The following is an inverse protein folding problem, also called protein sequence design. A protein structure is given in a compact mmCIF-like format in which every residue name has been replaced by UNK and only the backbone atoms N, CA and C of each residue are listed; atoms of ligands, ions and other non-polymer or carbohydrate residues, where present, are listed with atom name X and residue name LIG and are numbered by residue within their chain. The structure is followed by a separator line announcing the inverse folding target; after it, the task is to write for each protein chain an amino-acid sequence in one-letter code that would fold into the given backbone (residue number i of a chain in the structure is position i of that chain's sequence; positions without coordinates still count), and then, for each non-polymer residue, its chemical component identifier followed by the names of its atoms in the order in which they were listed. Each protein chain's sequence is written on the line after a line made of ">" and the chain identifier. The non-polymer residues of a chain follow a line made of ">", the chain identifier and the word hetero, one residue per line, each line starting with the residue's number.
data_IF_658158385049
#
_entry.id   IF_658158385049
#
_cell.length_a   1.000
_cell.length_b   1.000
_cell.length_c   1.000
_cell.angle_alpha   90.00
_cell.angle_beta   90.00
_cell.angle_gamma   90.00
#
_symmetry.space_group_name_H-M   'P 1'
#
loop_
_entity.id
_entity.type
_entity.pdbx_description
1 polymer ?
#
# COMPACT_ATOMS: atom_id res chain seq x y z
N UNK A 1 0.41 -9.74 -12.72
CA UNK A 1 -1.10 -8.98 -12.34
C UNK A 1 -0.39 -7.66 -12.50
N UNK A 2 -1.45 -6.80 -13.24
CA UNK A 2 -1.32 -5.54 -13.17
C UNK A 2 -1.66 -4.94 -11.85
N UNK A 3 -0.77 -4.17 -10.83
CA UNK A 3 -1.47 -3.15 -10.00
C UNK A 3 -1.27 -1.94 -10.37
N UNK A 4 -2.48 -0.85 -9.88
CA UNK A 4 -2.40 0.06 -10.26
C UNK A 4 -2.85 1.15 -8.97
N UNK A 5 -2.35 1.96 -8.21
CA UNK A 5 -2.36 2.55 -7.39
C UNK A 5 -2.46 4.28 -7.65
N UNK A 6 -2.91 5.75 -6.85
CA UNK A 6 -2.52 6.41 -6.86
C UNK A 6 -2.26 6.97 -5.62
N UNK A 7 -1.27 8.26 -5.91
CA UNK A 7 -0.82 9.23 -4.52
C UNK A 7 -1.01 10.67 -4.40
N UNK A 8 -1.23 10.75 -3.01
CA UNK A 8 -1.31 12.72 -3.05
C UNK A 8 -0.69 12.78 -1.94
N UNK A 9 0.14 13.95 -1.94
CA UNK A 9 0.84 14.78 -0.83
C UNK A 9 -0.37 15.40 -0.08
N UNK A 10 -0.88 14.87 0.94
CA UNK A 10 -1.68 15.67 1.61
C UNK A 10 -0.78 16.78 3.24
N UNK A 11 -1.19 17.45 3.64
CA UNK A 11 -0.25 18.66 4.12
C UNK A 11 0.61 17.66 5.56
N UNK A 12 0.16 17.17 5.67
CA UNK A 12 1.42 16.44 6.94
C UNK A 12 1.66 15.08 6.48
N UNK A 13 1.61 14.68 5.45
CA UNK A 13 2.13 13.25 5.39
C UNK A 13 1.71 12.76 3.68
N UNK A 14 1.01 11.65 3.18
CA UNK A 14 1.21 10.70 1.94
C UNK A 14 0.05 10.15 1.82
N UNK A 15 -1.05 10.53 0.98
CA UNK A 15 -2.16 9.23 1.33
C UNK A 15 -1.87 8.44 -0.21
N UNK A 16 -2.31 7.02 -0.16
CA UNK A 16 -2.22 6.23 -0.81
C UNK A 16 -3.66 5.58 -1.36
N UNK A 17 -3.92 5.38 -2.48
CA UNK A 17 -5.31 4.64 -2.67
C UNK A 17 -5.01 3.41 -4.02
N UNK A 18 -5.37 2.39 -3.28
CA UNK A 18 -4.64 1.33 -4.88
C UNK A 18 -5.74 0.44 -4.56
N UNK A 19 -6.19 -0.95 -6.05
CA UNK A 19 -6.49 -1.61 -5.71
C UNK A 19 -6.15 -2.89 -5.67
N UNK A 20 -6.66 -3.96 -4.61
CA UNK A 20 -6.07 -5.19 -4.56
C UNK A 20 -6.97 -6.20 -4.87
N UNK A 21 -6.64 -7.41 -5.35
CA UNK A 21 -7.60 -8.28 -6.29
C UNK A 21 -7.42 -8.98 -4.73
N UNK A 22 -8.55 -9.54 -3.85
CA UNK A 22 -9.15 -10.54 -2.91
C UNK A 22 -9.60 -11.38 -3.15
N UNK A 23 -9.92 -12.65 -2.70
CA UNK A 23 -10.64 -13.93 -3.24
C UNK A 23 -12.35 -13.05 -3.13
N UNK A 24 -12.61 -12.20 -2.41
CA UNK A 24 -14.08 -11.82 -2.60
C UNK A 24 -14.48 -11.05 -3.58
N UNK A 25 -13.20 -10.69 -4.96
CA UNK A 25 -13.31 -9.66 -5.37
C UNK A 25 -11.91 -8.55 -5.31
N UNK A 26 -12.19 -7.22 -6.07
CA UNK A 26 -11.34 -6.34 -5.90
C UNK A 26 -11.64 -5.25 -5.16
N UNK A 27 -10.60 -5.16 -4.12
CA UNK A 27 -11.11 -3.94 -3.41
C UNK A 27 -9.93 -2.42 -3.46
N UNK A 28 -10.51 -1.73 -3.03
CA UNK A 28 -10.11 -0.47 -2.94
C UNK A 28 -9.48 -0.06 -1.59
N UNK A 29 -8.18 0.33 -1.39
CA UNK A 29 -7.64 -0.05 -0.15
C UNK A 29 -7.01 1.90 -0.39
N UNK A 30 -7.23 2.33 1.07
CA UNK A 30 -6.62 3.53 1.54
C UNK A 30 -6.10 3.53 2.64
N UNK A 31 -4.58 4.07 2.71
CA UNK A 31 -3.37 4.05 3.59
C UNK A 31 -3.41 5.58 3.55
N UNK A 32 -2.40 6.12 5.02
CA UNK A 32 -2.27 7.31 5.03
C UNK A 32 -0.77 7.27 5.67
N UNK A 33 -0.18 7.74 5.46
CA UNK A 33 1.44 7.54 6.00
C UNK A 33 2.17 8.86 6.23
N UNK A 34 2.54 9.71 7.68
CA UNK A 34 3.11 10.83 8.28
C UNK A 34 4.57 10.55 7.54
N UNK A 35 5.43 9.84 7.53
CA UNK A 35 6.75 9.20 6.89
C UNK A 35 6.59 9.30 5.88
N UNK A 36 7.80 10.12 4.76
CA UNK A 36 8.14 9.78 3.23
C UNK A 36 8.03 8.39 2.70
N UNK A 37 9.30 7.91 3.78
CA UNK A 37 10.18 6.64 3.92
C UNK A 37 9.22 5.62 4.01
N UNK A 38 7.95 5.47 4.88
CA UNK A 38 7.08 4.15 5.29
C UNK A 38 5.75 4.41 4.34
N UNK A 39 5.65 5.39 3.55
CA UNK A 39 4.93 5.56 2.28
C UNK A 39 5.85 4.66 1.16
N UNK A 40 6.92 5.36 0.88
CA UNK A 40 8.21 4.26 -0.07
C UNK A 40 8.05 2.65 0.33
N UNK A 41 8.21 2.45 1.11
CA UNK A 41 8.21 0.84 1.82
C UNK A 41 7.56 -0.03 1.09
N UNK A 42 6.19 1.32 1.82
CA UNK A 42 4.57 0.53 1.28
C UNK A 42 4.55 0.37 -0.06
N UNK A 43 4.81 1.09 -0.95
CA UNK A 43 4.69 0.99 -2.34
C UNK A 43 5.42 -0.09 -2.69
N UNK A 44 7.04 -0.01 -2.44
CA UNK A 44 8.06 -1.00 -2.74
C UNK A 44 7.21 -2.61 -2.48
N UNK A 45 6.98 -2.64 -1.45
CA UNK A 45 6.41 -4.08 -1.07
C UNK A 45 4.85 -4.30 -1.80
N UNK A 46 4.32 -3.83 -2.20
CA UNK A 46 2.93 -3.61 -2.94
C UNK A 46 3.16 -3.89 -4.34
N UNK A 47 4.33 -3.47 -4.94
CA UNK A 47 4.58 -3.34 -6.13
C UNK A 47 5.53 -3.94 -6.73
N UNK A 48 6.92 -4.12 -5.97
CA UNK A 48 8.14 -5.11 -6.52
C UNK A 48 7.79 -6.44 -5.82
N UNK A 49 7.49 -6.63 -4.91
CA UNK A 49 7.22 -7.79 -4.13
C UNK A 49 6.38 -8.76 -5.32
N UNK A 50 6.91 -9.43 -5.91
CA UNK A 50 6.87 -11.05 -6.54
C UNK A 50 6.79 -12.25 -5.77
N UNK A 51 5.89 -12.81 -5.55
CA UNK A 51 5.83 -14.26 -4.40
C UNK A 51 6.28 -14.02 -3.02
N UNK A 52 5.17 -14.38 -2.49
CA UNK A 52 5.11 -15.23 -1.55
C UNK A 52 5.31 -16.39 -0.25
N UNK A 53 6.18 -15.17 0.39
CA UNK A 53 6.53 -15.70 1.85
C UNK A 53 7.17 -14.27 2.43
N UNK A 54 6.28 -14.28 3.79
CA UNK A 54 6.62 -12.91 4.71
C UNK A 54 5.66 -11.97 4.58
N UNK A 55 4.25 -11.96 5.47
CA UNK A 55 3.21 -11.18 5.57
C UNK A 55 4.21 -10.94 6.63
N UNK A 56 4.44 -9.18 7.50
CA UNK A 56 5.14 -8.84 8.06
C UNK A 56 3.70 -8.20 9.20
N UNK A 57 3.63 -8.70 10.27
CA UNK A 57 2.89 -8.51 11.69
C UNK A 57 3.23 -7.26 11.86
N UNK A 58 2.41 -6.11 11.66
CA UNK A 58 2.35 -4.61 11.89
C UNK A 58 1.56 -4.16 13.00
N UNK A 59 2.10 -3.43 14.21
CA UNK A 59 0.88 -3.18 15.19
C UNK A 59 0.15 -2.17 14.36
N UNK A 60 -1.16 -2.23 14.99
CA UNK A 60 -2.06 -1.23 14.73
C UNK A 60 -2.32 -0.22 14.89
N UNK A 61 -1.88 1.15 14.04
CA UNK A 61 -1.66 2.48 14.53
C UNK A 61 -2.56 2.78 15.64
#
# INVERSE_FOLDING_TARGET
>A
MEKTGEFERADNGWVFKYFVREASGLVLRHEVFESISDFFQRVDHLFNRIDGSDEPEWPAA
#
